data_IF_348332775272
#
_entry.id   IF_348332775272
#
_cell.length_a   1.000
_cell.length_b   1.000
_cell.length_c   1.000
_cell.angle_alpha   90.00
_cell.angle_beta   90.00
_cell.angle_gamma   90.00
#
_symmetry.space_group_name_H-M   'P 1'
#
loop_
_entity.id
_entity.type
_entity.pdbx_description
1 polymer ?
#
# COMPACT_ATOMS: atom_id res chain seq x y z
N UNK A 1 -17.25 -4.10 26.35
CA UNK A 1 -16.13 -2.83 25.42
C UNK A 1 -15.18 -4.08 25.20
N UNK A 2 -14.65 -5.54 25.94
CA UNK A 2 -13.73 -6.51 24.86
C UNK A 2 -13.96 -6.62 22.97
N UNK A 3 -15.93 -7.04 23.17
CA UNK A 3 -16.67 -7.46 21.79
C UNK A 3 -16.10 -6.27 20.83
N UNK A 4 -16.19 -5.02 21.06
CA UNK A 4 -16.37 -3.72 20.32
C UNK A 4 -14.60 -3.79 19.63
N UNK A 5 -13.54 -3.81 20.61
CA UNK A 5 -12.49 -3.77 19.77
C UNK A 5 -11.78 -4.58 19.37
N UNK A 6 -12.55 -5.99 19.27
CA UNK A 6 -12.12 -7.28 18.30
C UNK A 6 -12.51 -6.85 17.08
N UNK A 7 -13.80 -6.67 16.81
CA UNK A 7 -14.01 -6.24 15.67
C UNK A 7 -13.97 -4.52 14.60
N UNK A 8 -12.68 -3.92 15.68
CA UNK A 8 -11.97 -2.72 15.17
C UNK A 8 -10.55 -3.32 14.64
N UNK A 9 -10.33 -4.19 14.82
CA UNK A 9 -8.90 -4.78 14.14
C UNK A 9 -8.63 -5.60 12.56
N UNK A 10 -9.79 -5.46 12.28
CA UNK A 10 -10.09 -5.92 10.79
C UNK A 10 -10.61 -4.64 9.64
N UNK A 11 -10.13 -3.10 10.69
CA UNK A 11 -10.92 -1.99 9.50
C UNK A 11 -9.44 -2.06 8.66
N UNK A 12 -9.22 -2.87 7.68
CA UNK A 12 -9.17 -2.28 6.46
C UNK A 12 -7.96 -0.78 6.60
N UNK A 13 -6.51 -1.64 6.05
CA UNK A 13 -5.63 -0.67 5.31
C UNK A 13 -6.05 -0.56 3.64
N UNK A 14 -7.29 0.01 3.63
CA UNK A 14 -7.95 0.46 2.44
C UNK A 14 -7.18 1.89 2.11
N UNK A 15 -6.21 1.41 1.02
CA UNK A 15 -5.71 2.69 0.49
C UNK A 15 -6.52 2.88 -1.00
N UNK A 16 -7.75 3.37 -0.72
CA UNK A 16 -8.54 3.97 -1.75
C UNK A 16 -7.34 4.98 -2.39
N UNK A 17 -6.52 4.35 -3.86
CA UNK A 17 -6.34 5.57 -4.60
C UNK A 17 -7.87 6.35 -4.76
N UNK A 18 -8.04 7.17 -4.62
CA UNK A 18 -9.48 8.10 -4.90
C UNK A 18 -9.24 8.45 -6.47
N UNK A 19 -9.34 7.15 -6.75
CA UNK A 19 -10.04 7.33 -8.54
C UNK A 19 -11.66 7.39 -8.50
N UNK A 20 -12.16 8.39 -8.62
CA UNK A 20 -13.32 8.92 -8.69
C UNK A 20 -14.24 7.45 -9.38
N UNK A 21 -15.67 7.31 -8.72
CA UNK A 21 -16.39 6.03 -9.09
C UNK A 21 -16.32 5.81 -10.70
N UNK A 22 -16.90 4.56 -11.23
CA UNK A 22 -17.19 4.37 -12.68
C UNK A 22 -16.38 4.45 -14.04
N UNK A 23 -16.45 3.39 -13.94
CA UNK A 23 -15.45 3.02 -15.67
C UNK A 23 -14.55 3.86 -15.88
N UNK A 24 -13.16 3.46 -15.15
CA UNK A 24 -11.89 3.94 -15.50
C UNK A 24 -11.31 3.01 -16.77
N UNK A 25 -11.41 3.82 -17.89
CA UNK A 25 -10.70 3.03 -18.79
C UNK A 25 -9.04 3.92 -18.38
N UNK A 26 -8.35 3.00 -18.17
CA UNK A 26 -6.80 3.43 -17.47
C UNK A 26 -6.29 3.46 -19.15
N UNK A 27 -5.39 4.53 -19.59
CA UNK A 27 -4.33 4.71 -20.18
C UNK A 27 -4.22 3.57 -21.50
N UNK A 28 -4.25 4.48 -23.11
CA UNK A 28 -3.97 3.90 -24.11
C UNK A 28 -2.50 4.74 -24.48
N UNK A 29 -1.90 4.26 -25.13
CA UNK A 29 0.08 4.63 -25.57
C UNK A 29 -0.46 6.07 -25.94
N UNK A 30 1.26 6.66 -26.14
CA UNK A 30 0.75 8.03 -26.27
C UNK A 30 0.48 8.11 -27.79
N UNK A 31 -0.50 9.02 -27.86
CA UNK A 31 -1.60 9.48 -29.01
C UNK A 31 -2.58 8.71 -29.33
N UNK A 32 -3.44 8.47 -28.02
CA UNK A 32 -4.48 7.78 -28.25
C UNK A 32 -5.46 9.11 -27.13
N UNK A 33 -6.90 8.79 -27.76
CA UNK A 33 -7.51 10.14 -27.27
C UNK A 33 -8.51 9.67 -25.37
N UNK A 34 -7.57 10.52 -24.58
CA UNK A 34 -7.87 10.07 -23.16
C UNK A 34 -8.95 10.50 -22.30
N UNK A 35 -9.79 10.47 -21.85
CA UNK A 35 -10.20 11.11 -20.51
C UNK A 35 -9.54 10.04 -19.24
N UNK A 36 -8.67 11.51 -18.58
CA UNK A 36 -7.95 11.59 -17.45
C UNK A 36 -8.96 11.79 -15.86
N UNK A 37 -10.23 12.65 -16.06
CA UNK A 37 -10.86 12.75 -15.04
C UNK A 37 -10.88 11.37 -14.36
N UNK A 38 -10.51 10.28 -14.58
CA UNK A 38 -10.52 8.91 -13.79
C UNK A 38 -9.23 9.23 -12.59
N UNK A 39 -8.48 10.48 -13.13
CA UNK A 39 -7.31 10.52 -12.38
C UNK A 39 -7.65 11.70 -11.46
N UNK A 40 -8.71 12.44 -11.38
CA UNK A 40 -9.36 13.28 -10.79
C UNK A 40 -8.56 14.69 -10.88
N UNK A 41 -8.47 14.15 -12.54
CA UNK A 41 -7.61 15.82 -13.18
C UNK A 41 -8.86 15.93 -14.11
N UNK A 42 -9.69 16.90 -13.75
CA UNK A 42 -11.00 17.82 -14.45
C UNK A 42 -10.99 18.38 -15.74
N UNK A 43 -10.27 18.03 -16.75
CA UNK A 43 -10.42 18.36 -18.00
C UNK A 43 -10.98 17.66 -19.03
N UNK A 44 -10.95 18.27 -20.36
CA UNK A 44 -11.66 17.30 -21.38
C UNK A 44 -10.97 15.98 -21.92
N UNK A 45 -11.46 15.17 -22.35
CA UNK A 45 -10.87 14.10 -22.56
C UNK A 45 -9.85 14.64 -23.76
N UNK A 46 -8.93 14.47 -24.34
CA UNK A 46 -7.97 14.75 -25.47
C UNK A 46 -7.01 13.45 -25.58
N UNK A 47 -6.22 14.12 -26.95
CA UNK A 47 -5.21 13.51 -27.06
C UNK A 47 -3.97 13.26 -26.42
N UNK A 48 -2.87 12.39 -26.23
CA UNK A 48 -1.98 12.22 -25.31
C UNK A 48 -0.72 12.32 -26.14
N UNK A 49 0.34 13.44 -25.16
CA UNK A 49 1.59 13.19 -25.80
C UNK A 49 2.29 13.94 -24.69
N UNK A 50 3.90 13.42 -24.48
CA UNK A 50 4.36 13.36 -23.86
C UNK A 50 4.88 15.22 -23.26
N UNK A 51 4.99 15.34 -21.91
CA UNK A 51 5.40 16.44 -21.89
C UNK A 51 6.86 16.98 -22.35
N UNK A 52 7.72 16.10 -22.45
CA UNK A 52 9.50 16.35 -22.48
C UNK A 52 10.11 16.77 -21.64
N UNK A 53 9.53 16.75 -20.44
CA UNK A 53 10.40 17.94 -19.63
C UNK A 53 10.22 19.78 -19.89
N UNK A 54 9.58 19.71 -20.17
CA UNK A 54 9.48 21.41 -21.40
C UNK A 54 8.74 21.92 -20.15
N UNK A 55 9.59 23.52 -19.34
CA UNK A 55 9.39 24.81 -18.72
C UNK A 55 8.25 25.44 -18.86
N UNK A 56 7.38 25.40 -18.63
CA UNK A 56 6.03 26.71 -18.73
C UNK A 56 5.94 27.64 -17.98
N UNK A 57 5.55 28.83 -18.04
CA UNK A 57 5.56 30.16 -17.53
C UNK A 57 3.90 30.13 -17.16
N UNK A 58 3.52 29.65 -15.68
CA UNK A 58 2.10 30.06 -15.23
C UNK A 58 1.88 30.25 -14.09
N UNK A 59 0.94 30.13 -13.20
CA UNK A 59 0.34 30.99 -12.25
C UNK A 59 0.22 29.56 -11.29
N UNK A 60 1.13 30.05 -9.92
CA UNK A 60 0.42 28.73 -8.74
C UNK A 60 -1.14 28.83 -8.10
N UNK A 61 -1.52 28.01 -7.20
CA UNK A 61 -3.03 28.03 -6.71
C UNK A 61 -3.00 29.38 -5.47
N UNK A 62 -1.97 30.56 -5.40
CA UNK A 62 -2.29 31.59 -4.58
C UNK A 62 -2.48 33.06 -6.13
N UNK A 63 -1.89 32.34 -6.96
CA UNK A 63 -2.29 33.41 -8.02
C UNK A 63 -0.17 33.96 -8.89
N UNK A 64 0.72 33.28 -7.75
CA UNK A 64 1.77 33.73 -8.20
C UNK A 64 2.66 33.40 -9.39
N UNK A 65 2.86 34.01 -10.45
CA UNK A 65 3.78 33.35 -11.75
C UNK A 65 5.24 32.82 -11.16
N UNK A 66 5.04 31.26 -11.71
CA UNK A 66 5.89 30.77 -11.69
C UNK A 66 5.97 29.64 -12.86
N UNK A 67 7.30 28.88 -13.00
CA UNK A 67 7.81 27.90 -13.46
C UNK A 67 7.39 26.98 -13.12
N UNK A 68 6.78 26.27 -14.27
CA UNK A 68 6.37 25.01 -14.10
C UNK A 68 6.83 23.88 -14.89
N UNK A 69 7.40 22.36 -14.99
CA UNK A 69 7.55 21.55 -15.38
C UNK A 69 6.39 20.96 -16.43
N UNK A 70 6.07 20.65 -17.49
CA UNK A 70 5.09 19.93 -18.40
C UNK A 70 5.07 18.24 -17.90
N UNK A 71 4.39 18.05 -17.52
CA UNK A 71 4.44 16.29 -17.01
C UNK A 71 4.12 15.67 -18.27
N UNK A 72 2.45 15.67 -18.65
CA UNK A 72 1.98 15.61 -19.61
C UNK A 72 1.04 16.38 -20.80
N UNK A 73 0.99 15.72 -22.09
CA UNK A 73 -0.03 17.30 -22.36
C UNK A 73 -1.33 15.98 -23.05
N UNK A 74 -2.43 16.73 -22.50
CA UNK A 74 -3.26 16.16 -23.15
C UNK A 74 -4.82 17.01 -23.74
N UNK A 75 -5.04 16.79 -25.22
CA UNK A 75 -5.42 17.76 -26.49
C UNK A 75 -4.65 19.24 -26.11
N UNK A 76 -5.78 20.15 -25.69
CA UNK A 76 -5.36 21.47 -25.26
C UNK A 76 -4.77 22.32 -23.84
N UNK A 77 -4.80 20.96 -23.12
CA UNK A 77 -4.19 20.94 -21.67
C UNK A 77 -2.94 20.72 -21.48
N UNK A 78 -2.51 20.98 -20.64
CA UNK A 78 -1.39 20.13 -19.89
C UNK A 78 -1.17 20.16 -18.37
N UNK A 79 -1.00 18.93 -18.49
CA UNK A 79 -0.99 18.92 -16.92
C UNK A 79 0.77 19.06 -16.33
N UNK A 80 0.83 19.82 -15.34
CA UNK A 80 2.09 20.46 -14.94
C UNK A 80 2.51 20.46 -13.45
N UNK A 81 3.81 20.32 -13.55
CA UNK A 81 4.22 20.22 -12.11
C UNK A 81 4.99 21.32 -11.67
N UNK A 82 4.06 21.68 -10.58
CA UNK A 82 4.59 23.03 -9.54
C UNK A 82 5.83 23.28 -8.88
N UNK A 83 6.51 24.00 -8.27
CA UNK A 83 7.33 24.08 -7.60
C UNK A 83 7.46 23.48 -6.24
N UNK A 84 6.36 23.64 -5.71
CA UNK A 84 5.49 22.93 -4.23
C UNK A 84 5.48 21.19 -4.92
N UNK A 85 5.81 20.84 -5.70
CA UNK A 85 5.35 19.85 -5.99
C UNK A 85 4.06 19.15 -6.50
N UNK A 86 3.02 20.01 -6.71
CA UNK A 86 1.49 19.37 -7.08
C UNK A 86 1.41 19.40 -8.88
N UNK A 87 0.61 18.66 -9.31
CA UNK A 87 0.56 18.56 -10.09
C UNK A 87 -0.75 18.77 -10.53
N UNK A 88 -0.96 20.25 -11.48
CA UNK A 88 -1.94 20.84 -11.93
C UNK A 88 -2.16 20.52 -13.49
N UNK A 89 -3.70 20.83 -13.97
CA UNK A 89 -4.19 21.33 -15.34
C UNK A 89 -3.73 22.24 -15.24
N UNK A 90 -3.25 22.86 -16.98
CA UNK A 90 -3.65 24.67 -17.31
C UNK A 90 -3.69 24.07 -18.29
N UNK A 91 -4.95 25.31 -19.47
CA UNK A 91 -5.20 25.73 -21.04
C UNK A 91 -3.63 25.97 -21.47
N UNK A 92 -3.31 25.30 -22.36
CA UNK A 92 -1.79 25.97 -23.00
C UNK A 92 -1.80 27.17 -23.30
N UNK A 93 -3.20 28.14 -23.33
CA UNK A 93 -3.11 29.70 -23.04
C UNK A 93 -2.56 30.41 -21.69
N UNK A 94 -2.64 29.07 -20.74
CA UNK A 94 -2.01 29.48 -19.23
C UNK A 94 -1.00 29.34 -18.83
N UNK A 95 0.00 28.33 -19.69
CA UNK A 95 0.80 27.50 -19.72
C UNK A 95 1.87 27.99 -20.47
N UNK A 96 2.61 29.16 -20.92
CA UNK A 96 3.39 29.17 -22.24
C UNK A 96 4.58 28.96 -21.75
N UNK A 97 5.56 28.14 -23.17
CA UNK A 97 6.66 27.63 -23.38
C UNK A 97 7.56 28.81 -23.01
N UNK A 98 8.75 28.15 -22.33
CA UNK A 98 9.67 28.93 -21.86
C UNK A 98 11.24 28.38 -21.86
N UNK A 99 12.38 28.97 -22.46
CA UNK A 99 13.36 28.12 -22.46
C UNK A 99 14.50 29.12 -21.18
N UNK A 100 13.72 28.34 -19.89
CA UNK A 100 14.03 28.70 -18.55
C UNK A 100 14.65 27.54 -17.86
N UNK A 101 15.08 27.33 -16.50
CA UNK A 101 15.09 26.15 -15.70
C UNK A 101 14.39 25.90 -14.46
N UNK A 102 13.35 24.80 -14.71
CA UNK A 102 12.28 24.50 -13.33
C UNK A 102 12.91 24.85 -12.41
N UNK A 103 12.70 25.77 -11.63
CA UNK A 103 13.03 25.60 -9.75
C UNK A 103 12.22 24.95 -8.94
N UNK A 104 12.37 24.32 -8.03
CA UNK A 104 11.64 23.87 -6.75
C UNK A 104 11.66 24.80 -6.00
N UNK A 105 10.26 25.00 -5.42
CA UNK A 105 10.14 25.89 -4.09
C UNK A 105 11.27 25.76 -3.11
N UNK A 106 11.26 27.16 -2.55
CA UNK A 106 12.02 27.35 -1.10
C UNK A 106 11.08 26.30 0.14
N UNK A 107 11.74 25.49 0.74
CA UNK A 107 11.06 25.23 2.10
C UNK A 107 10.70 26.15 2.96
N UNK A 108 11.66 27.03 3.24
CA UNK A 108 11.03 27.87 4.53
C UNK A 108 10.26 28.75 3.52
N UNK A 109 10.42 29.36 2.61
CA UNK A 109 8.86 29.38 2.30
C UNK A 109 7.60 29.12 1.75
N UNK A 110 7.57 28.23 1.07
CA UNK A 110 6.59 27.67 0.73
C UNK A 110 5.84 26.89 2.60
N UNK A 111 6.92 26.63 3.42
CA UNK A 111 6.36 26.35 5.15
C UNK A 111 5.53 27.15 5.14
N UNK A 112 6.04 28.75 4.94
CA UNK A 112 5.08 29.54 5.60
C UNK A 112 3.89 29.79 4.89
N UNK A 113 3.78 29.99 3.27
CA UNK A 113 2.78 29.13 2.32
C UNK A 113 1.47 28.86 3.06
N UNK A 114 1.97 27.55 3.50
CA UNK A 114 1.23 25.92 3.59
C UNK A 114 0.25 26.73 5.18
N UNK A 115 1.15 27.25 5.98
CA UNK A 115 0.29 27.90 7.16
C UNK A 115 -0.55 28.81 7.32
N UNK A 116 0.19 29.57 6.17
CA UNK A 116 -0.75 31.05 6.11
C UNK A 116 -2.18 30.96 5.57
N UNK A 117 -1.92 30.21 4.83
CA UNK A 117 -3.09 30.33 3.41
C UNK A 117 -3.96 28.51 3.72
N UNK A 118 -3.41 27.71 4.02
CA UNK A 118 -3.88 26.25 4.09
C UNK A 118 -3.78 25.53 5.47
N UNK A 119 -3.07 25.93 6.38
CA UNK A 119 -3.39 25.26 7.45
C UNK A 119 -3.01 26.22 8.86
N UNK A 120 -3.84 27.46 8.88
CA UNK A 120 -3.49 28.27 9.82
C UNK A 120 -4.12 27.76 11.51
N UNK A 121 -2.80 28.03 12.24
CA UNK A 121 -3.11 27.69 13.95
C UNK A 121 -1.92 26.18 13.42
N UNK A 122 -1.45 25.50 12.31
CA UNK A 122 -0.47 24.39 12.99
C UNK A 122 0.70 25.22 12.61
N UNK A 123 1.81 23.92 12.96
CA UNK A 123 3.27 24.57 12.94
C UNK A 123 3.92 23.29 11.70
N UNK A 124 5.37 24.34 11.86
CA UNK A 124 5.95 23.59 10.28
C UNK A 124 7.39 23.04 11.30
N UNK A 125 7.86 21.96 10.72
CA UNK A 125 9.58 21.15 10.93
C UNK A 125 9.58 21.18 9.39
N UNK A 126 11.21 20.89 9.62
CA UNK A 126 11.40 20.80 8.13
C UNK A 126 12.66 19.81 8.67
N UNK A 127 12.78 18.80 7.59
CA UNK A 127 14.14 18.05 7.27
C UNK A 127 14.97 18.44 6.58
N UNK A 128 15.78 17.52 5.31
CA UNK A 128 16.59 17.63 4.65
C UNK A 128 15.88 17.51 3.25
N UNK A 129 15.04 16.30 3.35
CA UNK A 129 13.59 16.19 2.19
C UNK A 129 12.33 16.83 2.34
N UNK A 130 12.27 16.75 3.56
CA UNK A 130 10.30 16.78 4.02
C UNK A 130 10.27 18.61 4.49
N UNK A 131 8.70 18.61 4.27
CA UNK A 131 8.32 19.63 4.83
C UNK A 131 6.86 18.95 5.83
N UNK A 132 6.84 19.49 7.13
CA UNK A 132 5.50 18.83 7.72
C UNK A 132 5.02 20.06 8.61
N UNK A 133 4.11 19.69 8.07
CA UNK A 133 2.46 21.12 8.53
C UNK A 133 1.94 20.09 9.42
N UNK A 134 1.94 20.45 10.86
CA UNK A 134 0.96 19.50 11.83
C UNK A 134 0.12 20.40 13.28
N UNK A 135 -0.55 20.16 13.89
CA UNK A 135 -1.58 20.29 14.93
C UNK A 135 -0.96 19.10 15.78
N UNK A 136 -0.36 17.76 15.42
CA UNK A 136 0.15 16.85 16.36
C UNK A 136 0.53 16.83 17.79
N UNK A 137 0.88 16.01 18.69
CA UNK A 137 2.05 16.45 19.66
C UNK A 137 3.43 16.37 18.58
N UNK A 138 3.94 17.15 19.52
CA UNK A 138 5.13 17.48 18.74
C UNK A 138 6.46 15.64 18.63
N UNK A 139 6.15 14.81 19.71
CA UNK A 139 6.36 13.55 20.06
C UNK A 139 6.64 13.04 18.89
N UNK A 140 4.72 12.67 18.60
CA UNK A 140 4.62 11.90 17.05
C UNK A 140 4.72 12.97 15.94
N UNK A 141 5.18 14.26 15.79
CA UNK A 141 5.51 14.90 14.90
C UNK A 141 7.18 14.70 14.51
N UNK A 142 7.74 14.18 15.83
CA UNK A 142 8.83 14.16 15.81
C UNK A 142 9.39 12.63 15.66
N UNK A 143 8.54 11.55 15.78
CA UNK A 143 8.52 10.33 15.41
C UNK A 143 8.50 10.25 13.75
N UNK A 144 7.32 10.46 13.18
CA UNK A 144 7.31 10.50 12.03
C UNK A 144 8.25 10.90 10.86
N UNK A 145 9.00 12.68 11.35
CA UNK A 145 9.77 12.86 10.42
C UNK A 145 11.01 11.73 10.45
N UNK A 146 11.59 11.76 11.67
CA UNK A 146 12.82 10.87 11.99
C UNK A 146 12.31 9.50 11.23
N UNK A 147 11.40 8.69 11.41
CA UNK A 147 11.30 7.77 9.80
C UNK A 147 11.30 8.09 8.73
N UNK A 148 10.61 8.83 8.55
CA UNK A 148 10.71 9.46 6.67
C UNK A 148 11.85 9.69 6.42
N UNK A 149 12.77 10.73 7.30
CA UNK A 149 13.94 11.28 6.20
C UNK A 149 14.89 9.72 6.17
N UNK A 150 14.79 9.07 7.75
CA UNK A 150 15.97 8.05 7.85
C UNK A 150 15.62 6.71 6.44
N UNK A 151 14.37 6.96 6.27
CA UNK A 151 14.15 5.47 4.88
C UNK A 151 14.76 6.25 3.48
N UNK A 152 14.85 7.66 3.54
CA UNK A 152 15.11 7.94 1.96
C UNK A 152 16.09 7.88 1.76
N UNK A 153 17.80 7.90 1.97
CA UNK A 153 19.03 7.08 1.49
C UNK A 153 19.23 5.79 1.24
N UNK A 154 18.32 4.74 2.25
CA UNK A 154 18.21 3.67 2.17
C UNK A 154 17.19 3.25 0.89
N UNK A 155 16.18 3.83 0.80
CA UNK A 155 15.20 3.42 -0.18
C UNK A 155 16.18 3.84 -1.70
N UNK A 156 16.69 4.92 -1.79
CA UNK A 156 17.01 5.83 -2.61
C UNK A 156 18.52 4.12 -3.67
N UNK A 157 19.03 3.74 -2.15
CA UNK A 157 20.47 3.29 -2.21
C UNK A 157 19.92 1.35 -2.73
N UNK A 158 18.50 0.92 -2.09
CA UNK A 158 17.99 -0.01 -2.67
C UNK A 158 17.54 -0.41 -4.09
N UNK A 159 17.08 0.90 -4.54
CA UNK A 159 16.59 1.05 -5.99
C UNK A 159 17.98 1.20 -6.95
N UNK A 160 18.85 1.85 -6.41
CA UNK A 160 20.05 2.04 -7.09
C UNK A 160 20.28 0.16 -7.20
N UNK A 161 20.43 -0.14 -6.54
CA UNK A 161 20.78 -1.75 -6.87
C UNK A 161 20.04 -2.86 -7.23
N UNK A 162 18.75 -2.45 -7.18
CA UNK A 162 18.05 -3.02 -8.59
C UNK A 162 18.53 -2.69 -10.02
N UNK A 163 19.34 -1.65 -10.19
CA UNK A 163 19.89 -0.83 -11.49
C UNK A 163 18.97 0.14 -12.28
N UNK A 164 17.92 0.61 -11.10
CA UNK A 164 17.27 1.89 -12.10
C UNK A 164 17.65 3.04 -11.55
N UNK A 165 17.64 4.17 -12.63
CA UNK A 165 18.00 5.09 -12.88
C UNK A 165 17.18 6.18 -11.30
N UNK A 166 17.91 6.70 -10.65
CA UNK A 166 17.55 7.32 -9.55
C UNK A 166 17.94 8.69 -9.33
N UNK A 167 17.23 9.90 -8.68
CA UNK A 167 17.73 11.19 -8.24
C UNK A 167 17.57 11.59 -7.02
N UNK A 168 17.84 12.64 -6.62
CA UNK A 168 16.98 13.10 -4.90
C UNK A 168 16.16 14.01 -5.64
N UNK A 169 14.69 13.99 -4.60
CA UNK A 169 13.59 14.57 -4.99
C UNK A 169 13.90 16.02 -5.86
N UNK A 170 12.71 15.92 -6.54
CA UNK A 170 12.79 17.33 -7.60
C UNK A 170 12.30 18.09 -6.87
N UNK A 171 11.63 18.57 -6.12
CA UNK A 171 10.93 18.82 -5.23
C UNK A 171 10.59 18.62 -3.59
N UNK A 172 9.89 19.42 -2.59
CA UNK A 172 9.74 19.56 -1.42
C UNK A 172 8.95 18.58 -1.32
N UNK A 173 9.04 17.42 -0.56
CA UNK A 173 8.00 16.57 0.31
C UNK A 173 7.04 16.85 1.28
N UNK A 174 5.79 16.93 0.98
CA UNK A 174 5.16 17.63 2.03
C UNK A 174 4.29 16.77 2.80
N UNK A 175 4.16 16.91 3.94
CA UNK A 175 3.26 15.85 5.19
C UNK A 175 2.54 16.20 5.85
N UNK A 176 1.42 16.31 5.65
CA UNK A 176 0.20 17.50 6.63
C UNK A 176 -0.43 16.23 7.80
N UNK A 177 -0.36 16.15 9.19
CA UNK A 177 -0.27 15.70 10.00
C UNK A 177 -1.30 16.78 11.15
N UNK A 178 -2.80 15.55 11.22
CA UNK A 178 -4.00 16.12 11.87
C UNK A 178 -3.77 15.00 13.29
N UNK A 179 -4.39 16.01 14.01
CA UNK A 179 -4.07 15.60 15.33
C UNK A 179 -5.28 14.33 15.89
N UNK A 180 -6.75 14.52 15.08
CA UNK A 180 -7.69 13.87 15.42
C UNK A 180 -8.27 13.35 13.74
N UNK A 181 -8.62 11.67 13.91
CA UNK A 181 -9.90 11.67 12.93
C UNK A 181 -10.40 12.27 12.06
N UNK A 182 -11.27 12.90 12.88
CA UNK A 182 -12.61 13.99 12.21
C UNK A 182 -11.87 15.20 11.09
N UNK A 183 -10.66 15.88 11.95
CA UNK A 183 -10.27 17.04 11.97
C UNK A 183 -9.47 16.42 10.04
N UNK A 184 -9.02 15.12 10.16
CA UNK A 184 -8.23 14.51 9.30
C UNK A 184 -9.40 14.00 7.55
N UNK A 185 -10.62 13.71 8.35
CA UNK A 185 -11.59 13.37 7.36
C UNK A 185 -12.57 14.32 7.24
N UNK A 186 -12.18 15.42 7.68
CA UNK A 186 -13.06 17.40 7.50
C UNK A 186 -12.28 17.74 5.92
N UNK A 187 -10.88 17.42 6.04
CA UNK A 187 -9.59 17.79 5.00
C UNK A 187 -9.99 16.97 3.55
N UNK A 188 -10.15 15.86 3.71
CA UNK A 188 -11.01 15.38 2.68
C UNK A 188 -11.87 14.11 2.86
N UNK A 189 -12.67 14.40 1.96
CA UNK A 189 -13.77 12.75 2.34
C UNK A 189 -13.22 11.53 1.61
N UNK A 190 -12.42 10.63 3.17
CA UNK A 190 -12.20 9.52 2.60
C UNK A 190 -13.41 8.14 4.10
N UNK A 191 -12.61 7.03 3.56
CA UNK A 191 -13.32 5.75 4.30
C UNK A 191 -12.92 6.45 5.53
N UNK A 192 -13.85 5.67 6.31
CA UNK A 192 -13.47 5.50 7.82
C UNK A 192 -12.51 4.39 8.36
N UNK A 193 -11.88 4.96 9.06
CA UNK A 193 -10.47 3.93 9.68
C UNK A 193 -9.47 3.60 8.68
N UNK A 194 -8.97 4.68 7.84
CA UNK A 194 -8.04 4.94 6.72
C UNK A 194 -7.12 5.91 8.29
N UNK A 195 -5.99 5.13 8.36
CA UNK A 195 -4.88 6.08 9.00
C UNK A 195 -4.39 7.37 8.46
N UNK A 196 -3.52 6.95 7.35
CA UNK A 196 -2.87 8.27 6.03
C UNK A 196 -3.17 7.58 4.65
N UNK A 197 -2.86 8.47 3.84
CA UNK A 197 -2.77 7.96 2.35
C UNK A 197 -1.65 8.99 2.02
N UNK A 198 -1.20 8.81 0.57
CA UNK A 198 -0.49 9.49 -0.42
C UNK A 198 -1.55 9.71 -1.27
N UNK A 199 -1.23 10.85 -1.62
CA UNK A 199 -1.92 11.56 -2.92
C UNK A 199 -1.41 12.21 -4.22
N UNK A 200 -1.46 11.82 -5.22
CA UNK A 200 -0.33 11.67 -6.25
C UNK A 200 -0.62 12.92 -7.18
N UNK A 201 -1.86 13.58 -6.75
CA UNK A 201 -1.76 14.92 -7.37
C UNK A 201 -1.03 15.97 -6.92
N UNK A 202 -1.85 16.49 -5.44
CA UNK A 202 -0.96 17.46 -4.70
C UNK A 202 0.24 16.67 -3.77
N UNK A 203 1.14 15.54 -3.98
CA UNK A 203 2.52 15.12 -3.54
C UNK A 203 2.42 15.26 -2.57
N UNK A 204 1.18 14.58 -1.13
CA UNK A 204 1.50 15.00 -0.07
C UNK A 204 0.51 13.54 0.38
N UNK A 205 1.78 13.56 1.70
CA UNK A 205 1.63 12.28 2.89
C UNK A 205 0.49 12.80 3.60
N UNK A 206 -0.53 12.30 4.19
CA UNK A 206 -1.29 13.06 4.67
C UNK A 206 -2.45 11.94 5.99
N UNK A 207 -2.14 12.33 6.78
CA UNK A 207 -2.61 11.17 8.16
C UNK A 207 -3.07 11.87 9.54
N UNK A 208 -3.19 11.04 10.15
CA UNK A 208 -4.10 11.84 11.70
C UNK A 208 -3.28 10.87 13.08
N UNK A 209 -3.13 11.72 13.96
CA UNK A 209 -2.19 11.06 15.51
C UNK A 209 -3.20 10.04 15.98
N UNK A 210 -4.66 10.39 16.02
CA UNK A 210 -5.85 9.48 16.76
C UNK A 210 -5.76 7.77 16.50
N UNK A 211 -5.97 7.22 17.39
CA UNK A 211 -5.72 5.63 17.64
C UNK A 211 -6.63 5.31 18.11
N UNK A 212 -7.35 4.31 17.63
CA UNK A 212 -8.56 3.51 18.81
C UNK A 212 -7.97 2.75 19.23
N UNK A 213 -6.80 2.28 18.97
CA UNK A 213 -5.92 0.67 19.58
C UNK A 213 -5.16 1.32 20.68
N UNK A 214 -5.35 3.10 20.85
CA UNK A 214 -4.46 3.42 22.15
C UNK A 214 -4.69 2.86 23.23
N UNK A 215 -5.75 2.79 23.43
CA UNK A 215 -6.50 2.87 25.39
C UNK A 215 -6.36 1.31 24.95
N UNK A 216 -6.01 0.04 24.25
CA UNK A 216 -6.08 -1.02 24.21
C UNK A 216 -4.70 -1.76 24.64
N UNK A 217 -3.86 -1.07 23.71
CA UNK A 217 -2.56 -1.62 23.50
C UNK A 217 -1.58 -0.71 22.80
N UNK A 218 -1.09 0.72 23.87
CA UNK A 218 -0.66 1.58 22.88
C UNK A 218 0.93 1.14 22.16
N UNK A 219 1.69 0.12 22.36
CA UNK A 219 2.49 -0.18 21.79
C UNK A 219 1.92 -0.43 20.15
N UNK A 220 1.17 -1.31 20.36
CA UNK A 220 0.96 -1.86 18.90
C UNK A 220 -0.09 -0.76 18.00
N UNK A 221 -0.48 0.21 18.29
CA UNK A 221 -1.21 1.18 17.93
C UNK A 221 0.25 1.96 16.94
N UNK A 222 0.71 2.41 18.16
CA UNK A 222 1.98 2.71 17.42
C UNK A 222 2.83 2.44 16.45
N UNK A 223 3.03 0.65 16.36
CA UNK A 223 3.85 0.16 15.26
C UNK A 223 3.20 0.09 14.10
N UNK A 224 1.51 0.20 14.47
CA UNK A 224 0.83 0.07 13.06
C UNK A 224 0.79 1.31 12.37
N UNK A 225 0.71 2.70 13.60
CA UNK A 225 0.84 3.56 12.45
C UNK A 225 2.13 4.22 12.12
N UNK A 226 3.42 3.65 12.54
CA UNK A 226 4.34 4.38 11.71
C UNK A 226 4.47 3.50 10.59
N UNK A 227 4.31 1.71 10.40
CA UNK A 227 4.18 1.40 9.55
C UNK A 227 3.48 1.93 8.18
N UNK A 228 2.11 2.41 8.60
CA UNK A 228 1.30 2.99 7.53
C UNK A 228 2.04 4.08 7.30
N UNK A 229 2.85 5.09 8.03
CA UNK A 229 3.23 6.10 6.96
C UNK A 229 4.39 5.71 6.39
N UNK A 230 5.32 5.10 6.72
CA UNK A 230 5.97 4.42 6.61
C UNK A 230 6.14 4.10 4.84
N UNK A 231 4.86 3.47 4.85
CA UNK A 231 4.16 2.67 3.35
C UNK A 231 3.71 4.03 2.73
N UNK A 232 2.77 4.91 3.25
CA UNK A 232 2.72 6.28 2.55
C UNK A 232 3.84 7.37 2.29
N UNK A 233 4.74 7.13 3.39
CA UNK A 233 6.13 7.81 2.29
C UNK A 233 6.66 7.03 1.59
N UNK A 234 6.92 5.59 1.13
CA UNK A 234 7.56 4.83 0.07
C UNK A 234 6.84 5.22 -0.97
N UNK A 235 5.15 5.51 -1.34
CA UNK A 235 4.52 5.42 -2.29
C UNK A 235 5.02 7.44 -2.94
N UNK A 236 5.05 8.65 -1.53
CA UNK A 236 5.71 9.39 -2.33
C UNK A 236 7.33 9.59 -2.41
N UNK A 237 7.86 9.04 -1.95
CA UNK A 237 9.06 8.91 -2.39
C UNK A 237 9.80 8.27 -3.51
N UNK A 238 9.19 7.02 -4.30
CA UNK A 238 9.29 6.55 -5.61
C UNK A 238 8.80 6.85 -6.72
N UNK A 239 7.28 7.79 -6.24
CA UNK A 239 7.08 9.22 -7.36
C UNK A 239 7.98 10.45 -7.48
N UNK A 240 8.71 10.15 -6.84
CA UNK A 240 9.96 11.63 -6.37
C UNK A 240 11.14 11.75 -6.90
N UNK A 241 11.62 10.24 -7.06
CA UNK A 241 12.60 9.77 -7.05
C UNK A 241 13.28 9.24 -8.26
N UNK A 242 12.56 9.59 -9.33
CA UNK A 242 12.67 9.04 -10.62
C UNK A 242 11.98 7.12 -10.73
N UNK A 243 11.96 6.69 -9.59
CA UNK A 243 11.18 5.20 -10.11
C UNK A 243 9.89 4.90 -10.94
N UNK A 244 9.37 5.63 -9.71
CA UNK A 244 7.27 5.57 -10.56
C UNK A 244 7.21 6.73 -11.17
N UNK A 245 6.80 7.30 -11.98
CA UNK A 245 6.73 8.45 -12.86
C UNK A 245 5.03 8.26 -12.49
N UNK A 246 4.53 9.55 -11.71
CA UNK A 246 2.74 9.89 -11.21
C UNK A 246 2.11 10.10 -12.51
N UNK A 247 1.11 9.11 -12.60
CA UNK A 247 -0.29 9.00 -13.26
C UNK A 247 0.60 7.66 -14.69
N UNK A 248 1.39 6.94 -14.48
CA UNK A 248 1.76 6.13 -14.60
C UNK A 248 0.99 4.66 -13.97
N UNK A 249 0.53 3.67 -15.09
CA UNK A 249 -0.39 2.98 -14.35
C UNK A 249 0.39 1.53 -14.51
N UNK A 250 1.17 1.78 -13.22
CA UNK A 250 1.63 0.17 -12.62
C UNK A 250 0.50 -1.07 -12.10
N UNK A 251 0.93 -2.18 -12.31
CA UNK A 251 0.00 -2.97 -12.07
C UNK A 251 -0.14 -2.87 -10.54
N UNK A 252 -1.22 -2.53 -9.63
CA UNK A 252 -1.47 -2.38 -8.22
C UNK A 252 -0.57 -3.73 -7.63
N UNK A 253 -0.81 -4.74 -7.75
CA UNK A 253 -0.01 -5.87 -7.15
C UNK A 253 1.78 -5.46 -6.47
N UNK A 254 2.30 -4.91 -7.55
CA UNK A 254 3.36 -4.15 -7.19
C UNK A 254 3.83 -3.02 -7.23
N UNK A 255 2.48 -2.33 -7.51
CA UNK A 255 2.68 -0.52 -6.34
C UNK A 255 2.42 -0.55 -4.84
N UNK A 256 2.08 -1.79 -4.27
CA UNK A 256 1.40 -2.06 -2.70
C UNK A 256 2.39 -2.68 -2.78
N UNK A 257 2.95 -3.92 -3.44
CA UNK A 257 3.35 -4.61 -2.78
C UNK A 257 5.12 -4.03 -2.54
N UNK A 258 5.77 -3.65 -2.89
CA UNK A 258 6.68 -3.13 -3.15
C UNK A 258 7.01 -1.66 -1.70
N UNK A 259 5.99 -1.08 -1.51
CA UNK A 259 5.43 -0.17 -0.85
C UNK A 259 5.46 -0.92 0.82
N UNK A 260 4.67 -2.05 0.83
CA UNK A 260 4.58 -3.00 1.94
C UNK A 260 5.99 -3.44 2.25
N UNK A 261 6.79 -3.82 1.16
CA UNK A 261 8.24 -4.47 0.92
C UNK A 261 9.29 -3.64 1.52
N UNK A 262 8.90 -2.44 1.76
CA UNK A 262 10.18 -1.11 2.03
C UNK A 262 9.55 -0.45 3.47
N UNK A 263 8.13 -0.73 3.87
CA UNK A 263 7.74 -0.14 5.09
C UNK A 263 8.14 -0.49 6.71
N UNK A 264 8.93 -2.12 6.54
CA UNK A 264 9.05 -2.79 7.98
C UNK A 264 9.85 -1.56 8.49
N UNK A 265 9.14 -1.26 9.87
CA UNK A 265 9.95 -0.33 11.10
C UNK A 265 10.34 -0.62 12.34
N UNK A 266 11.06 -0.79 13.40
CA UNK A 266 10.65 -0.80 14.81
C UNK A 266 10.40 0.09 15.62
N UNK A 267 9.51 -0.42 16.17
CA UNK A 267 9.16 0.57 17.37
C UNK A 267 9.70 -0.09 18.97
N UNK A 268 9.87 1.14 19.93
CA UNK A 268 10.64 0.63 21.24
C UNK A 268 11.69 1.85 21.65
N UNK A 269 12.87 1.71 22.37
CA UNK A 269 13.59 2.36 22.82
C UNK A 269 13.91 2.95 21.58
N UNK A 270 14.51 2.39 20.45
CA UNK A 270 14.92 2.78 19.08
C UNK A 270 13.70 2.60 17.89
N UNK A 271 13.09 3.34 17.39
CA UNK A 271 12.57 3.98 16.24
C UNK A 271 13.04 3.73 15.12
N UNK A 272 13.36 3.04 14.09
CA UNK A 272 14.24 2.85 12.95
C UNK A 272 13.22 2.24 11.94
N UNK A 273 13.41 2.76 10.58
CA UNK A 273 13.42 1.53 9.33
C UNK A 273 14.43 0.60 9.65
N UNK A 274 13.50 -0.70 9.35
CA UNK A 274 14.49 -2.18 9.65
C UNK A 274 15.19 -2.45 7.50
N UNK A 275 15.10 -1.55 7.23
CA UNK A 275 15.94 -1.77 6.09
C UNK A 275 14.83 -3.18 4.72
N UNK A 276 15.25 -2.99 3.28
CA UNK A 276 14.10 -3.99 2.46
C UNK A 276 14.19 -5.11 2.58
N UNK A 277 13.26 -5.54 2.79
CA UNK A 277 12.83 -6.75 2.40
C UNK A 277 12.81 -7.44 3.77
N UNK A 278 12.59 -7.30 4.82
CA UNK A 278 12.23 -7.11 6.35
C UNK A 278 11.04 -8.25 6.05
N UNK A 279 10.73 -8.89 7.13
CA UNK A 279 9.29 -9.32 7.61
C UNK A 279 7.97 -8.31 7.77
N UNK A 280 7.16 -7.94 7.09
CA UNK A 280 6.11 -7.16 7.71
C UNK A 280 5.37 -8.12 8.18
N UNK A 281 5.14 -8.11 9.63
CA UNK A 281 4.58 -8.99 10.76
C UNK A 281 2.82 -9.03 11.11
N UNK A 282 2.23 -7.80 10.58
CA UNK A 282 1.21 -7.56 9.97
C UNK A 282 0.67 -8.41 8.57
N UNK A 283 1.40 -8.22 7.63
CA UNK A 283 1.06 -8.66 6.26
C UNK A 283 0.89 -10.54 6.63
N UNK A 284 2.23 -10.77 7.19
CA UNK A 284 2.18 -11.96 7.60
C UNK A 284 1.14 -12.87 8.34
N UNK A 285 0.78 -12.15 9.69
CA UNK A 285 -0.80 -12.31 9.93
C UNK A 285 -1.79 -12.24 9.52
N UNK A 286 -1.96 -11.30 8.17
CA UNK A 286 -3.09 -11.34 7.82
C UNK A 286 -3.24 -12.56 6.77
N UNK A 287 -2.03 -12.49 5.91
CA UNK A 287 -1.81 -13.98 5.15
C UNK A 287 -1.81 -15.44 6.15
N UNK A 288 -1.70 -15.47 7.21
CA UNK A 288 -1.79 -16.85 7.88
C UNK A 288 -3.26 -17.52 7.98
N UNK A 289 -4.41 -15.56 8.21
CA UNK A 289 -5.43 -15.85 8.52
C UNK A 289 -6.32 -16.56 7.08
N UNK A 290 -6.00 -15.80 6.40
CA UNK A 290 -6.32 -16.17 4.87
C UNK A 290 -6.06 -17.76 4.78
N UNK A 291 -4.65 -17.96 4.06
CA UNK A 291 -4.36 -19.16 4.17
C UNK A 291 -5.18 -20.11 4.87
N UNK A 292 -5.43 -20.48 6.43
CA UNK A 292 -6.34 -20.87 6.90
C UNK A 292 -7.62 -21.15 6.51
N UNK A 293 -8.47 -20.02 5.85
CA UNK A 293 -9.80 -19.96 5.79
C UNK A 293 -9.80 -19.89 4.08
N UNK A 294 -8.66 -19.77 3.31
CA UNK A 294 -8.52 -19.94 1.81
C UNK A 294 -9.13 -21.38 1.70
N UNK A 295 -10.20 -22.23 0.66
CA UNK A 295 -10.35 -23.16 0.27
C UNK A 295 -8.96 -24.23 -0.73
N UNK A 296 -8.88 -25.29 -0.52
CA UNK A 296 -8.03 -26.31 -1.49
C UNK A 296 -9.06 -26.47 -2.53
N UNK A 297 -10.60 -26.83 -2.47
CA UNK A 297 -11.42 -27.09 -3.13
C UNK A 297 -12.43 -26.08 -3.60
N UNK A 298 -12.46 -24.75 -3.34
CA UNK A 298 -13.05 -24.03 -4.39
C UNK A 298 -11.88 -22.90 -5.19
N UNK A 299 -10.73 -22.91 -5.03
CA UNK A 299 -9.99 -22.03 -5.87
C UNK A 299 -8.91 -23.39 -6.56
N UNK A 300 -8.95 -22.86 -7.49
CA UNK A 300 -7.90 -23.63 -8.66
C UNK A 300 -6.39 -23.70 -8.57
N UNK A 301 -5.69 -24.40 -8.43
CA UNK A 301 -4.14 -24.13 -8.15
C UNK A 301 -4.00 -23.22 -9.47
N UNK A 302 -3.39 -21.75 -8.44
CA UNK A 302 -2.68 -20.26 -9.22
C UNK A 302 -3.97 -19.24 -9.28
N UNK A 303 -4.95 -19.39 -8.95
CA UNK A 303 -6.08 -18.84 -9.09
C UNK A 303 -5.93 -17.51 -7.71
N UNK A 304 -5.56 -17.53 -6.84
CA UNK A 304 -4.64 -16.68 -5.65
C UNK A 304 -3.85 -15.83 -6.52
N UNK A 305 -2.88 -16.30 -7.31
CA UNK A 305 -1.75 -15.36 -7.70
C UNK A 305 -2.39 -14.80 -8.80
N UNK A 306 -3.40 -15.45 -9.98
CA UNK A 306 -3.75 -14.53 -10.98
C UNK A 306 -4.94 -13.69 -10.65
N UNK A 307 -5.98 -13.79 -9.15
CA UNK A 307 -6.66 -12.77 -8.87
C UNK A 307 -5.75 -11.29 -8.30
N UNK A 308 -4.47 -11.98 -7.28
CA UNK A 308 -3.37 -10.84 -7.04
C UNK A 308 -2.91 -9.90 -8.19
N UNK A 309 -2.39 -10.83 -9.50
CA UNK A 309 -1.76 -9.94 -10.36
C UNK A 309 -2.80 -9.15 -10.99
N UNK A 310 -3.95 -9.77 -11.61
CA UNK A 310 -4.77 -9.43 -12.14
C UNK A 310 -5.50 -7.90 -11.42
N UNK A 311 -5.52 -7.72 -10.20
CA UNK A 311 -6.82 -6.65 -9.55
C UNK A 311 -6.21 -5.42 -9.95
N UNK A 312 -7.30 -4.45 -10.03
CA UNK A 312 -7.06 -3.01 -10.34
C UNK A 312 -7.13 -2.69 -8.89
N UNK A 313 -7.35 -3.00 -7.95
CA UNK A 313 -7.81 -2.48 -6.57
C UNK A 313 -8.12 -3.96 -5.26
N UNK A 314 -7.00 -3.29 -4.35
CA UNK A 314 -6.96 -4.57 -3.53
C UNK A 314 -7.33 -4.01 -2.14
N UNK A 315 -8.30 -5.24 -1.65
CA UNK A 315 -8.82 -5.28 -0.15
C UNK A 315 -7.33 -5.56 0.77
N UNK A 316 -7.41 -5.58 2.13
CA UNK A 316 -6.79 -5.86 3.06
C UNK A 316 -5.89 -7.72 3.34
N UNK A 317 -6.67 -8.61 2.50
CA UNK A 317 -5.94 -9.60 1.71
C UNK A 317 -5.18 -9.23 0.40
N UNK A 318 -5.63 -8.81 -0.44
CA UNK A 318 -4.81 -8.25 -1.38
C UNK A 318 -3.41 -7.31 -1.15
N UNK A 319 -3.60 -6.57 -0.07
CA UNK A 319 -2.33 -6.20 0.38
C UNK A 319 -0.85 -7.13 0.85
N UNK A 320 -1.40 -7.82 1.73
CA UNK A 320 -0.94 -9.38 2.11
C UNK A 320 -0.13 -9.90 0.82
N UNK A 321 -0.94 -10.09 0.13
CA UNK A 321 -0.58 -11.01 -0.65
C UNK A 321 0.44 -10.33 -1.99
N UNK A 322 -0.03 -9.54 -2.06
CA UNK A 322 0.76 -8.39 -3.23
C UNK A 322 2.34 -7.83 -2.52
N UNK A 323 2.49 -7.94 -0.62
CA UNK A 323 3.62 -7.90 -0.42
C UNK A 323 4.05 -9.38 -0.43
N UNK A 324 3.84 -10.14 -0.03
CA UNK A 324 4.41 -12.23 0.19
C UNK A 324 4.54 -12.39 -1.50
N UNK A 325 3.98 -12.02 -2.52
CA UNK A 325 4.50 -12.33 -4.20
C UNK A 325 5.96 -11.02 -4.22
N UNK A 326 5.65 -9.74 -4.32
CA UNK A 326 7.05 -9.08 -3.73
C UNK A 326 8.15 -9.43 -3.11
N UNK A 327 7.82 -9.94 -2.06
CA UNK A 327 9.14 -10.35 -0.65
C UNK A 327 9.71 -12.00 -1.62
N UNK A 328 8.65 -12.42 -1.92
CA UNK A 328 9.39 -13.90 -2.71
C UNK A 328 10.06 -13.36 -3.68
N UNK A 329 9.87 -13.16 -5.20
CA UNK A 329 10.26 -12.43 -6.13
C UNK A 329 11.45 -11.71 -5.78
N UNK A 330 11.30 -10.84 -5.09
CA UNK A 330 12.55 -10.03 -5.11
C UNK A 330 13.87 -10.84 -4.26
N UNK A 331 13.44 -11.95 -3.17
CA UNK A 331 14.48 -12.57 -2.58
C UNK A 331 14.66 -13.95 -3.50
N UNK A 332 14.11 -14.48 -4.33
CA UNK A 332 14.03 -15.91 -4.82
C UNK A 332 14.82 -15.33 -6.26
N UNK A 333 14.23 -14.62 -6.92
CA UNK A 333 13.71 -14.46 -8.64
C UNK A 333 14.51 -13.42 -8.83
N UNK A 334 15.62 -12.63 -8.61
CA UNK A 334 16.30 -11.15 -8.21
C UNK A 334 16.41 -11.29 -9.44
N UNK A 335 17.00 -11.35 -10.72
CA UNK A 335 17.26 -10.95 -11.87
C UNK A 335 16.13 -10.26 -12.76
N UNK A 336 15.61 -11.90 -12.62
CA UNK A 336 13.71 -11.64 -13.30
C UNK A 336 13.48 -10.20 -12.04
N UNK A 337 13.29 -9.93 -11.28
CA UNK A 337 12.39 -9.02 -10.37
C UNK A 337 13.23 -7.37 -10.47
N UNK A 338 14.46 -7.44 -10.79
CA UNK A 338 15.23 -6.35 -11.29
C UNK A 338 14.92 -5.76 -12.60
N UNK A 339 14.80 -6.56 -13.36
CA UNK A 339 14.18 -6.75 -14.61
C UNK A 339 13.29 -6.05 -15.42
N UNK A 340 11.86 -6.59 -14.57
CA UNK A 340 10.87 -6.34 -14.33
C UNK A 340 10.94 -4.72 -13.78
N UNK A 341 11.10 -4.45 -12.36
CA UNK A 341 11.32 -3.08 -12.13
C UNK A 341 11.91 -2.19 -12.81
N UNK A 342 13.15 -2.17 -13.63
CA UNK A 342 13.47 -1.26 -14.95
C UNK A 342 12.32 -1.42 -15.78
N UNK A 343 12.16 -2.01 -16.19
CA UNK A 343 10.68 -2.09 -17.42
C UNK A 343 9.49 -1.23 -16.88
N UNK A 344 9.11 -1.58 -15.56
CA UNK A 344 8.29 -0.56 -14.77
C UNK A 344 8.67 1.19 -14.85
N UNK A 345 9.68 1.36 -14.57
CA UNK A 345 10.25 2.40 -14.51
C UNK A 345 10.05 3.57 -16.13
N UNK A 346 10.23 2.53 -17.21
CA UNK A 346 10.23 3.55 -18.18
C UNK A 346 8.77 3.87 -18.61
N UNK A 347 7.79 3.19 -17.64
CA UNK A 347 6.55 3.89 -18.05
C UNK A 347 6.55 5.42 -17.54
N UNK A 348 5.96 6.08 -18.82
CA UNK A 348 5.84 7.45 -18.77
C UNK A 348 4.18 7.71 -18.00
N UNK A 349 4.02 8.73 -17.80
CA UNK A 349 2.46 9.28 -17.41
C UNK A 349 1.21 8.98 -18.58
N UNK A 350 0.33 8.70 -17.44
CA UNK A 350 -0.72 7.50 -18.20
C UNK A 350 0.22 6.88 -19.70
N UNK A 351 1.40 6.32 -19.58
CA UNK A 351 1.48 4.83 -20.24
C UNK A 351 1.29 3.58 -19.43
N UNK A 352 0.98 2.37 -19.72
CA UNK A 352 0.64 1.33 -19.36
C UNK A 352 -0.74 1.20 -19.19
N UNK A 353 -1.49 2.00 -20.11
CA UNK A 353 -3.01 1.52 -20.07
C UNK A 353 -3.70 0.60 -19.94
N UNK A 354 -4.40 0.43 -19.04
CA UNK A 354 -5.23 -1.05 -19.06
C UNK A 354 -6.56 -1.08 -19.09
N UNK A 355 -7.40 -1.65 -19.56
CA UNK A 355 -8.88 -1.72 -19.96
C UNK A 355 -8.63 -2.38 -18.61
N UNK A 356 -9.29 -1.99 -17.48
CA UNK A 356 -10.13 -3.04 -16.61
C UNK A 356 -11.35 -3.42 -16.84
N UNK A 357 -11.71 -4.64 -16.82
CA UNK A 357 -12.57 -5.66 -17.53
C UNK A 357 -14.01 -5.87 -16.44
N UNK A 358 -14.95 -5.75 -16.35
CA UNK A 358 -16.31 -6.22 -16.29
C UNK A 358 -16.30 -6.95 -14.85
N UNK A 359 -14.98 -7.81 -14.59
CA UNK A 359 -14.96 -8.52 -13.32
C UNK A 359 -13.91 -7.35 -12.03
N UNK A 360 -13.27 -6.59 -12.95
CA UNK A 360 -12.24 -5.54 -12.29
C UNK A 360 -10.97 -5.56 -12.37
N UNK A 361 -10.82 -6.97 -12.89
CA UNK A 361 -9.46 -7.65 -13.79
C UNK A 361 -8.53 -6.57 -14.85
N UNK A 362 -7.23 -6.49 -15.04
CA UNK A 362 -6.80 -6.27 -15.73
C UNK A 362 -5.44 -7.07 -16.18
N UNK A 363 -6.16 -7.82 -17.21
CA UNK A 363 -5.56 -8.58 -18.27
C UNK A 363 -4.12 -8.51 -18.61
N UNK A 364 -3.58 -7.20 -19.22
CA UNK A 364 -2.37 -6.97 -19.88
C UNK A 364 -1.20 -6.75 -18.48
N UNK A 365 -2.04 -6.91 -17.14
CA UNK A 365 -0.97 -7.16 -16.06
C UNK A 365 -0.71 -8.43 -16.02
N UNK A 366 -0.98 -9.44 -16.45
CA UNK A 366 -0.49 -10.76 -16.28
C UNK A 366 0.03 -10.98 -17.64
N UNK A 367 0.20 -10.32 -19.14
CA UNK A 367 1.25 -10.11 -19.90
C UNK A 367 2.80 -9.96 -19.63
N UNK A 368 2.80 -8.93 -18.34
CA UNK A 368 3.55 -7.71 -17.99
C UNK A 368 4.03 -8.64 -16.90
N UNK A 369 3.82 -9.44 -16.26
CA UNK A 369 4.32 -10.53 -15.30
C UNK A 369 5.05 -11.75 -15.91
N UNK A 370 4.11 -12.23 -17.16
CA UNK A 370 5.05 -13.41 -17.81
C UNK A 370 6.01 -12.76 -18.48
N UNK A 371 6.02 -11.91 -18.93
CA UNK A 371 7.51 -11.58 -19.79
C UNK A 371 8.42 -11.62 -18.92
N UNK A 372 8.61 -11.21 -17.79
CA UNK A 372 10.16 -11.59 -16.74
C UNK A 372 9.51 -12.74 -15.89
N UNK A 373 8.74 -13.33 -15.31
CA UNK A 373 8.34 -14.41 -14.12
C UNK A 373 7.87 -15.69 -14.81
N UNK A 374 7.34 -16.85 -14.56
CA UNK A 374 7.26 -18.16 -14.66
C UNK A 374 5.24 -17.85 -15.16
N UNK A 375 5.32 -18.39 -16.60
CA UNK A 375 3.85 -18.26 -16.79
C UNK A 375 2.91 -19.45 -15.62
N UNK A 376 3.43 -20.29 -15.77
CA UNK A 376 2.63 -21.27 -14.15
C UNK A 376 2.65 -20.65 -13.18
N UNK A 377 1.17 -20.06 -13.23
CA UNK A 377 1.11 -19.61 -11.66
C UNK A 377 0.54 -20.59 -11.06
N UNK A 378 0.77 -21.66 -11.18
CA UNK A 378 -0.11 -22.83 -10.14
C UNK A 378 1.60 -23.31 -9.38
N UNK A 379 2.63 -23.38 -10.16
CA UNK A 379 3.88 -23.85 -10.06
C UNK A 379 4.25 -22.95 -8.99
N UNK A 380 4.18 -21.20 -9.13
CA UNK A 380 4.54 -20.22 -8.27
C UNK A 380 4.13 -20.30 -7.22
N UNK A 381 2.74 -20.01 -7.02
CA UNK A 381 1.84 -19.86 -5.96
C UNK A 381 2.11 -21.18 -5.17
N UNK A 382 2.74 -22.69 -5.11
CA UNK A 382 2.86 -23.81 -4.79
C UNK A 382 4.27 -23.50 -3.64
N UNK A 383 5.03 -22.73 -4.62
CA UNK A 383 6.47 -22.49 -4.23
C UNK A 383 6.45 -21.34 -2.88
N UNK A 384 5.03 -20.29 -3.52
CA UNK A 384 5.06 -19.42 -2.47
C UNK A 384 4.54 -19.71 -1.41
N UNK A 385 3.84 -20.51 -1.15
CA UNK A 385 2.93 -21.45 -0.17
C UNK A 385 4.12 -21.67 0.82
N UNK A 386 5.18 -22.45 -0.20
CA UNK A 386 6.46 -23.41 1.10
C UNK A 386 7.12 -22.60 1.44
N UNK A 387 7.31 -21.08 0.80
CA UNK A 387 8.36 -19.92 1.16
C UNK A 387 7.72 -19.30 2.37
N UNK A 388 6.58 -19.24 2.71
CA UNK A 388 6.05 -18.05 3.93
C UNK A 388 6.26 -18.74 4.91
N UNK A 389 6.19 -20.05 5.47
CA UNK A 389 6.23 -20.65 6.79
C UNK A 389 7.79 -20.39 7.17
N UNK A 390 8.73 -20.46 6.39
CA UNK A 390 10.36 -20.17 6.75
C UNK A 390 10.52 -18.80 6.89
N UNK A 391 10.04 -17.98 6.86
CA UNK A 391 9.77 -16.55 6.93
C UNK A 391 9.82 -16.06 8.78
N UNK A 392 10.88 -15.10 9.19
CA UNK A 392 10.93 -15.18 10.62
C UNK A 392 9.89 -14.15 11.04
N UNK A 393 8.70 -14.82 11.41
CA UNK A 393 7.16 -13.97 11.78
C UNK A 393 7.01 -14.16 13.01
N UNK A 394 6.75 -12.60 13.57
CA UNK A 394 6.35 -12.96 14.77
C UNK A 394 4.90 -11.78 15.07
N UNK A 395 3.98 -12.97 15.29
CA UNK A 395 2.61 -12.42 15.21
C UNK A 395 2.18 -11.29 16.47
N UNK A 396 1.81 -9.95 15.71
CA UNK A 396 1.82 -8.76 16.19
C UNK A 396 1.03 -9.09 17.56
N UNK A 397 0.23 -9.99 17.41
CA UNK A 397 -1.16 -10.46 18.59
C UNK A 397 -0.87 -11.40 19.59
N UNK A 398 0.76 -11.81 19.56
CA UNK A 398 0.64 -13.49 20.60
C UNK A 398 0.19 -12.87 21.96
N UNK A 399 0.14 -11.90 22.37
CA UNK A 399 -0.10 -11.96 23.63
C UNK A 399 -1.97 -11.48 23.53
N UNK A 400 -2.33 -11.28 23.23
CA UNK A 400 -4.11 -11.26 23.10
C UNK A 400 -4.93 -12.71 22.89
N UNK A 401 -6.04 -12.83 23.40
CA UNK A 401 -6.80 -13.98 23.48
C UNK A 401 -6.86 -14.84 22.00
N UNK A 402 -6.77 -16.02 21.94
CA UNK A 402 -7.01 -16.59 20.85
C UNK A 402 -7.82 -17.73 21.02
N UNK A 403 -8.28 -18.35 19.86
CA UNK A 403 -9.22 -19.60 20.45
C UNK A 403 -8.29 -21.36 19.86
N UNK A 404 -8.39 -22.35 20.16
CA UNK A 404 -7.80 -23.40 20.03
C UNK A 404 -9.04 -24.35 19.59
N UNK A 405 -9.22 -24.70 18.14
CA UNK A 405 -9.92 -25.59 17.46
C UNK A 405 -9.12 -27.24 17.63
N UNK A 406 -9.93 -28.42 17.72
CA UNK A 406 -9.35 -29.95 17.82
C UNK A 406 -10.78 -30.43 17.14
N UNK A 407 -10.92 -30.93 16.14
CA UNK A 407 -11.80 -31.54 15.47
C UNK A 407 -10.89 -33.39 15.29
N UNK A 408 -12.14 -33.76 15.87
CA UNK A 408 -12.08 -35.29 15.65
C UNK A 408 -12.87 -36.01 14.50
N UNK A 409 -12.34 -36.04 13.85
CA UNK A 409 -13.19 -36.72 12.35
C UNK A 409 -12.95 -38.04 12.02
N UNK A 410 -13.73 -38.83 11.83
CA UNK A 410 -13.87 -40.26 11.75
C UNK A 410 -13.84 -40.81 9.60
N UNK A 411 -13.31 -41.00 9.47
CA UNK A 411 -12.95 -41.18 8.06
C UNK A 411 -12.49 -43.05 8.03
N UNK A 412 -13.04 -43.52 7.03
CA UNK A 412 -13.11 -44.96 7.12
C UNK A 412 -12.75 -45.64 7.83
N UNK A 413 -14.10 -45.05 9.21
CA UNK A 413 -13.68 -46.00 10.94
C UNK A 413 -12.79 -45.82 11.49
N UNK A 414 -11.57 -45.12 10.59
CA UNK A 414 -10.34 -44.37 11.62
C UNK A 414 -10.63 -42.66 12.23
N UNK A 415 -10.44 -42.65 13.58
CA UNK A 415 -10.21 -41.60 13.82
C UNK A 415 -9.17 -40.59 13.74
N UNK A 416 -8.58 -39.06 13.09
CA UNK A 416 -8.08 -38.51 12.67
C UNK A 416 -8.63 -36.94 13.63
N UNK A 417 -7.07 -37.04 13.85
CA UNK A 417 -7.34 -35.36 15.14
C UNK A 417 -6.92 -34.28 14.00
N UNK A 418 -6.92 -33.09 13.81
CA UNK A 418 -6.99 -32.25 13.40
C UNK A 418 -7.54 -31.13 13.88
N UNK A 419 -6.67 -29.59 13.41
CA UNK A 419 -6.90 -28.30 14.58
C UNK A 419 -6.27 -27.43 14.08
N UNK A 420 -6.39 -26.44 14.67
CA UNK A 420 -5.85 -25.14 14.35
C UNK A 420 -6.18 -23.86 15.78
N UNK A 421 -5.25 -23.02 15.69
CA UNK A 421 -5.01 -21.60 16.07
C UNK A 421 -5.85 -19.97 15.76
N UNK A 422 -6.81 -19.71 16.10
CA UNK A 422 -7.60 -18.72 15.74
C UNK A 422 -7.58 -17.22 16.46
N UNK A 423 -7.55 -16.15 15.91
CA UNK A 423 -7.92 -14.73 17.22
C UNK A 423 -9.03 -14.58 17.59
N UNK A 424 -10.18 -15.49 17.38
CA UNK A 424 -11.37 -14.96 17.54
C UNK A 424 -12.31 -16.42 17.10
N UNK A 425 -13.22 -16.20 18.23
CA UNK A 425 -14.55 -17.89 17.94
C UNK A 425 -14.92 -17.69 16.33
N UNK A 426 -15.16 -16.22 15.64
CA UNK A 426 -16.06 -16.08 14.65
C UNK A 426 -15.03 -16.74 13.35
N UNK A 427 -13.81 -16.73 13.67
CA UNK A 427 -12.55 -17.21 12.76
C UNK A 427 -12.91 -18.83 12.77
N UNK A 428 -12.64 -19.04 13.98
CA UNK A 428 -12.72 -20.79 14.28
C UNK A 428 -13.62 -21.51 13.83
N UNK A 429 -15.28 -20.82 13.69
CA UNK A 429 -16.13 -21.37 13.40
C UNK A 429 -16.26 -21.20 11.57
N UNK A 430 -15.76 -20.07 11.40
CA UNK A 430 -15.90 -20.18 9.99
C UNK A 430 -14.17 -21.54 9.65
N UNK A 431 -13.81 -21.79 9.98
CA UNK A 431 -12.55 -22.62 9.60
C UNK A 431 -13.20 -24.13 10.03
N UNK A 432 -13.87 -24.17 11.04
CA UNK A 432 -15.29 -25.73 11.34
C UNK A 432 -15.83 -25.88 9.87
N UNK A 433 -16.71 -25.29 10.09
CA UNK A 433 -17.97 -25.09 8.52
C UNK A 433 -16.89 -25.21 7.29
N UNK A 434 -16.02 -24.76 6.87
CA UNK A 434 -15.39 -24.94 5.85
C UNK A 434 -14.56 -26.01 5.95
N UNK A 435 -13.91 -27.20 6.92
CA UNK A 435 -13.11 -27.80 6.78
C UNK A 435 -14.39 -29.07 6.44
N UNK A 436 -15.61 -28.92 6.88
CA UNK A 436 -16.48 -29.40 7.17
C UNK A 436 -17.01 -30.12 5.91
N UNK A 437 -17.01 -29.25 5.01
CA UNK A 437 -17.94 -28.78 3.47
C UNK A 437 -16.84 -29.40 2.69
N UNK A 438 -15.35 -29.15 2.73
CA UNK A 438 -14.27 -29.42 1.76
C UNK A 438 -14.26 -30.62 2.10
N UNK A 439 -14.07 -31.92 3.43
CA UNK A 439 -13.83 -33.09 3.18
C UNK A 439 -15.45 -33.87 3.34
N UNK A 440 -16.51 -33.36 2.72
CA UNK A 440 -18.14 -33.91 2.99
C UNK A 440 -18.00 -34.81 3.82
N UNK A 441 -17.91 -34.34 5.30
CA UNK A 441 -18.60 -35.03 6.72
C UNK A 441 -19.54 -34.52 7.16
N UNK A 442 -20.61 -35.78 7.21
CA UNK A 442 -21.60 -35.72 8.23
C UNK A 442 -21.73 -35.01 10.26
N UNK A 443 -22.60 -35.23 10.15
CA UNK A 443 -22.89 -34.34 11.87
C UNK A 443 -22.04 -35.21 12.75
N UNK A 444 -22.69 -36.84 12.51
CA UNK A 444 -22.41 -38.00 13.08
C UNK A 444 -20.90 -38.17 13.10
N UNK A 445 -19.91 -37.23 11.87
CA UNK A 445 -18.22 -37.97 11.78
C UNK A 445 -17.90 -37.27 12.16
N UNK A 446 -18.10 -36.00 12.96
CA UNK A 446 -17.27 -34.74 13.49
C UNK A 446 -17.61 -34.43 14.91
N UNK A 447 -16.42 -34.23 15.82
CA UNK A 447 -16.31 -33.94 16.88
C UNK A 447 -15.67 -32.53 17.40
N UNK A 448 -15.92 -31.50 17.51
CA UNK A 448 -15.58 -30.37 17.58
C UNK A 448 -15.51 -29.60 19.26
N UNK A 449 -14.09 -29.58 19.47
CA UNK A 449 -13.90 -28.80 20.75
C UNK A 449 -13.28 -27.23 20.42
N UNK A 450 -13.97 -26.12 20.96
CA UNK A 450 -13.36 -24.67 20.74
C UNK A 450 -13.32 -24.58 22.46
N UNK A 451 -11.53 -23.81 22.50
CA UNK A 451 -11.44 -23.44 23.77
C UNK A 451 -10.67 -22.17 23.51
N UNK A 452 -10.86 -20.89 24.59
CA UNK A 452 -10.17 -19.84 24.52
C UNK A 452 -9.54 -19.72 25.62
N UNK A 453 -7.67 -19.18 25.17
CA UNK A 453 -7.14 -18.87 26.09
C UNK A 453 -6.36 -17.06 25.70
N UNK A 454 -6.01 -16.85 27.35
CA UNK A 454 -5.41 -15.13 27.02
C UNK A 454 -4.13 -15.10 25.93
N UNK A 455 -3.59 -16.16 25.20
CA UNK A 455 -2.55 -15.36 24.40
C UNK A 455 -2.56 -16.94 23.49
N UNK A 456 -2.03 -16.68 22.37
CA UNK A 456 -1.56 -17.38 21.42
C UNK A 456 -0.83 -18.43 21.69
N UNK A 457 0.28 -18.67 22.67
CA UNK A 457 1.20 -19.76 22.91
C UNK A 457 0.32 -20.78 23.58
N UNK A 458 -0.16 -20.28 24.89
CA UNK A 458 -1.13 -21.06 25.52
C UNK A 458 -2.10 -22.01 24.36
N UNK A 459 -3.01 -21.43 23.49
CA UNK A 459 -3.50 -22.03 22.38
C UNK A 459 -3.08 -22.94 22.08
N UNK A 460 -1.39 -22.36 21.43
CA UNK A 460 -0.55 -23.39 20.46
C UNK A 460 -0.68 -25.09 21.54
N UNK A 461 0.23 -24.40 22.95
CA UNK A 461 0.67 -25.88 23.95
C UNK A 461 -0.43 -26.65 23.91
N UNK A 462 -1.99 -26.52 24.17
CA UNK A 462 -2.98 -26.96 24.45
C UNK A 462 -3.72 -27.61 22.69
N UNK A 463 -3.32 -27.38 21.75
CA UNK A 463 -3.14 -27.53 20.48
C UNK A 463 -2.62 -28.99 20.51
N UNK A 464 -1.25 -28.81 20.53
CA UNK A 464 -0.41 -29.79 19.92
C UNK A 464 -0.55 -31.11 21.10
N UNK A 465 -0.70 -30.69 22.50
CA UNK A 465 -1.16 -31.73 23.28
C UNK A 465 -2.34 -32.51 22.89
N UNK A 466 -3.62 -31.84 22.51
CA UNK A 466 -4.43 -32.48 21.54
C UNK A 466 -4.11 -33.59 20.48
N UNK A 467 -3.38 -32.72 19.79
CA UNK A 467 -3.58 -33.78 18.57
C UNK A 467 -2.18 -34.89 18.60
N UNK A 468 -1.27 -34.59 19.88
CA UNK A 468 -0.45 -36.25 20.17
C UNK A 468 -1.33 -37.57 20.52
#
# INVERSE_FOLDING_TARGET
MLKIALKLVLVTFALLILLGNENVVVGQPIGSFLDIRGYGVDIPPGEVAAGNSAVVRTRDRYGDRVLARVHVNVGENRVVLLPDGQLVARHQREAELVDEQFKKADMVQLGKQLIEHEFPGFRVKRTVHYIYIYNTSESFATATSKILEMMTPGIIGYMKNLGLEVHQPDVPLVVVMFKTEEEFRRYRKIPEGMIAYYHTLTNRVVLHEESRLKSVKPELALKQKINTIAHEGVHQLLHNIGVQTRMSAWPMWITEGIAEYLSPTTTGKYMRWKGAGQVNDFRMMELEQFLQLSTRVTQSPGDWLTETILASRLDSQGYASAWALTHYLAKTRRTQFNAYMQELQQLGPLDGGYRVVADGSVPKHRELYTKHFDSDLAMTESRLRQYLPKLPYVDPFIDFPHVSVVMGVTLNGRLKKMGGVFRNTMIARQWVAKTISELKLTPDNVQTQMKSFNNRVLAQRYLRAQLQ
#
